data_IF_624558282391
#
_entry.id   IF_624558282391
#
_cell.length_a   1.000
_cell.length_b   1.000
_cell.length_c   1.000
_cell.angle_alpha   90.00
_cell.angle_beta   90.00
_cell.angle_gamma   90.00
#
_symmetry.space_group_name_H-M   'P 1'
#
loop_
_entity.id
_entity.type
_entity.pdbx_description
1 polymer ?
#
# COMPACT_ATOMS: atom_id res chain seq x y z
N UNK A 1 32.85 25.13 -91.03
CA UNK A 1 33.63 24.04 -90.25
C UNK A 1 33.94 24.79 -88.88
N UNK A 2 32.91 25.00 -88.22
CA UNK A 2 32.74 25.41 -86.62
C UNK A 2 32.89 24.55 -85.99
N UNK A 3 34.07 24.24 -85.00
CA UNK A 3 34.26 23.37 -84.08
C UNK A 3 33.22 24.44 -82.76
N UNK A 4 32.40 23.77 -82.37
CA UNK A 4 32.06 24.00 -80.93
C UNK A 4 32.48 23.45 -79.64
N UNK A 5 33.38 24.21 -78.37
CA UNK A 5 33.45 22.69 -77.66
C UNK A 5 33.03 22.48 -76.42
N UNK A 6 32.82 21.41 -75.65
CA UNK A 6 32.26 20.37 -75.50
C UNK A 6 32.40 21.18 -74.00
N UNK A 7 31.06 21.51 -73.27
CA UNK A 7 31.08 21.43 -71.98
C UNK A 7 31.27 20.44 -71.06
N UNK A 8 32.44 20.25 -70.24
CA UNK A 8 32.13 19.24 -68.85
C UNK A 8 30.79 19.07 -68.38
N UNK A 9 29.99 18.16 -68.62
CA UNK A 9 28.72 17.83 -67.08
C UNK A 9 29.33 17.53 -65.98
N UNK A 10 28.83 18.01 -65.03
CA UNK A 10 29.08 18.10 -63.26
C UNK A 10 28.79 16.45 -62.97
N UNK A 11 29.98 15.65 -62.22
CA UNK A 11 30.20 14.50 -62.21
C UNK A 11 28.84 14.26 -61.07
N UNK A 12 27.90 13.00 -61.40
CA UNK A 12 26.78 12.32 -60.63
C UNK A 12 27.65 11.13 -60.05
N UNK A 13 28.19 12.09 -59.05
CA UNK A 13 28.81 11.15 -57.51
C UNK A 13 28.09 12.14 -56.55
N UNK A 14 27.20 12.01 -56.27
CA UNK A 14 26.31 12.18 -55.23
C UNK A 14 27.05 11.64 -53.48
N UNK A 15 27.40 12.55 -52.87
CA UNK A 15 28.38 12.06 -52.28
C UNK A 15 27.28 11.33 -51.07
N UNK A 16 28.12 10.22 -50.29
CA UNK A 16 26.99 9.38 -49.61
C UNK A 16 26.85 10.29 -48.55
N UNK A 17 25.48 9.94 -47.77
CA UNK A 17 24.76 10.76 -46.60
C UNK A 17 26.02 10.60 -45.69
N UNK A 18 26.61 11.73 -44.86
CA UNK A 18 27.10 11.07 -43.79
C UNK A 18 26.81 11.13 -42.40
N UNK A 19 26.42 9.77 -42.58
CA UNK A 19 26.10 9.06 -41.03
C UNK A 19 26.48 9.68 -39.64
N UNK A 20 25.39 10.62 -39.13
CA UNK A 20 25.66 11.33 -37.81
C UNK A 20 26.25 10.09 -37.23
N UNK A 21 27.24 9.90 -36.56
CA UNK A 21 27.62 8.90 -35.87
C UNK A 21 27.41 9.55 -34.45
N UNK A 22 26.27 8.55 -33.60
CA UNK A 22 25.57 8.99 -32.30
C UNK A 22 27.12 9.05 -31.45
N UNK A 23 27.40 10.20 -30.70
CA UNK A 23 28.51 10.27 -29.59
C UNK A 23 27.99 8.86 -29.10
N UNK A 24 28.99 8.20 -28.93
CA UNK A 24 28.67 6.72 -27.72
C UNK A 24 28.71 7.27 -26.61
N UNK A 25 30.03 8.02 -26.00
CA UNK A 25 29.64 8.95 -24.69
C UNK A 25 29.01 9.19 -24.51
N UNK A 26 28.18 9.82 -25.19
CA UNK A 26 27.33 10.91 -24.71
C UNK A 26 25.61 9.71 -23.62
N UNK A 27 25.87 8.22 -24.73
CA UNK A 27 24.64 7.51 -25.09
C UNK A 27 25.12 6.53 -23.47
N UNK A 28 26.41 6.15 -23.29
CA UNK A 28 26.72 5.71 -22.12
C UNK A 28 26.52 6.39 -21.15
N UNK A 29 26.72 8.19 -21.04
CA UNK A 29 27.07 8.80 -19.56
C UNK A 29 25.25 8.89 -19.40
N UNK A 30 24.29 8.85 -20.38
CA UNK A 30 23.02 8.83 -20.40
C UNK A 30 22.29 7.63 -19.52
N UNK A 31 22.96 6.74 -20.22
CA UNK A 31 22.68 4.99 -19.25
C UNK A 31 22.74 5.02 -18.14
N UNK A 32 24.32 5.23 -17.41
CA UNK A 32 24.75 5.21 -16.40
C UNK A 32 24.09 5.98 -15.41
N UNK A 33 23.31 7.31 -16.12
CA UNK A 33 22.56 8.31 -14.81
C UNK A 33 21.03 7.35 -14.83
N UNK A 34 20.37 6.99 -16.17
CA UNK A 34 19.46 6.34 -15.92
C UNK A 34 19.06 5.20 -14.74
N UNK A 35 20.69 4.13 -14.41
CA UNK A 35 20.63 3.22 -13.94
C UNK A 35 20.54 3.73 -12.71
N UNK A 36 21.14 4.83 -12.24
CA UNK A 36 21.76 5.05 -11.05
C UNK A 36 20.38 5.84 -10.47
N UNK A 37 19.75 6.59 -11.14
CA UNK A 37 18.08 6.73 -10.69
C UNK A 37 17.28 5.85 -10.92
N UNK A 38 17.78 5.01 -11.62
CA UNK A 38 16.53 3.54 -10.91
C UNK A 38 16.67 2.81 -9.82
N UNK A 39 17.96 3.16 -9.47
CA UNK A 39 18.65 2.10 -8.39
C UNK A 39 18.01 3.09 -7.30
N UNK A 40 18.56 4.65 -7.16
CA UNK A 40 17.76 5.62 -6.35
C UNK A 40 16.69 5.30 -5.79
N UNK A 41 15.83 5.18 -7.06
CA UNK A 41 14.05 5.23 -6.78
C UNK A 41 14.13 3.73 -5.70
N UNK A 42 14.63 2.41 -6.70
CA UNK A 42 14.27 0.96 -5.60
C UNK A 42 15.00 1.07 -4.47
N UNK A 43 16.15 1.71 -3.99
CA UNK A 43 16.17 2.13 -2.94
C UNK A 43 15.18 3.01 -1.87
N UNK A 44 14.64 4.07 -2.51
CA UNK A 44 13.68 4.80 -1.87
C UNK A 44 12.63 3.84 -1.36
N UNK A 45 11.99 3.13 -2.87
CA UNK A 45 11.25 2.29 -2.45
C UNK A 45 10.94 1.19 -2.08
N UNK A 46 12.09 0.69 -1.31
CA UNK A 46 12.36 -0.36 -0.28
C UNK A 46 12.47 0.61 1.31
N UNK A 47 11.49 1.20 1.31
CA UNK A 47 11.14 1.88 2.56
C UNK A 47 11.18 0.72 3.40
N UNK A 48 12.10 0.02 3.70
CA UNK A 48 11.42 -1.10 5.30
C UNK A 48 10.31 -0.90 6.11
N UNK A 49 8.86 -1.51 5.91
CA UNK A 49 7.87 -1.18 7.23
C UNK A 49 9.61 -1.02 8.52
N UNK A 50 8.97 -0.30 9.07
CA UNK A 50 9.38 -0.25 10.41
C UNK A 50 9.55 -1.32 10.97
N UNK A 51 10.62 -1.80 11.78
CA UNK A 51 10.63 -3.29 11.95
C UNK A 51 9.77 -3.52 13.13
N UNK A 52 9.05 -4.57 13.38
CA UNK A 52 8.40 -5.82 14.17
C UNK A 52 8.93 -4.76 15.54
N UNK A 53 9.71 -4.20 15.51
CA UNK A 53 9.54 -3.89 17.66
C UNK A 53 8.50 -3.25 18.07
N UNK A 54 7.05 -3.08 17.12
CA UNK A 54 5.53 -2.90 17.61
C UNK A 54 5.08 -3.85 17.81
N UNK A 55 5.30 -5.13 17.46
CA UNK A 55 4.92 -6.02 17.48
C UNK A 55 4.84 -6.66 19.04
N UNK A 56 5.62 -6.68 19.89
CA UNK A 56 6.71 -7.01 21.21
C UNK A 56 5.33 -6.43 22.17
N UNK A 57 4.42 -5.32 22.14
CA UNK A 57 3.45 -4.69 22.51
C UNK A 57 2.15 -5.66 22.60
N UNK A 58 1.72 -6.28 21.40
CA UNK A 58 0.67 -6.59 21.17
C UNK A 58 0.27 -7.61 21.97
N UNK A 59 0.96 -8.74 22.86
CA UNK A 59 0.40 -9.53 23.48
C UNK A 59 -0.33 -8.56 25.31
N UNK A 60 -0.25 -7.03 25.07
CA UNK A 60 -0.85 -6.32 26.15
C UNK A 60 -2.21 -6.24 25.43
N UNK A 61 -2.51 -6.38 24.39
CA UNK A 61 -3.44 -5.91 23.77
C UNK A 61 -4.45 -6.97 23.65
N UNK A 62 -6.01 -6.86 24.64
CA UNK A 62 -7.01 -8.07 24.03
C UNK A 62 -7.61 -7.39 23.48
N UNK A 63 -7.97 -7.91 22.21
CA UNK A 63 -9.50 -7.82 21.40
C UNK A 63 -10.95 -8.80 21.73
N UNK A 64 -12.01 -8.81 22.14
CA UNK A 64 -12.87 -9.01 22.56
C UNK A 64 -13.98 -8.82 22.05
N UNK A 65 -14.94 -9.36 21.69
CA UNK A 65 -16.87 -9.15 21.32
C UNK A 65 -16.70 -9.19 20.07
N UNK A 66 -15.67 -9.54 18.95
CA UNK A 66 -15.71 -9.34 17.74
C UNK A 66 -17.37 -9.40 16.93
N UNK A 67 -17.94 -8.71 16.23
CA UNK A 67 -19.26 -8.61 15.51
C UNK A 67 -19.00 -8.63 14.28
N UNK A 68 -19.55 -9.09 13.30
CA UNK A 68 -19.61 -9.22 11.72
C UNK A 68 -20.81 -8.35 11.39
N UNK A 69 -21.28 -7.56 10.55
CA UNK A 69 -22.36 -7.07 9.83
C UNK A 69 -21.90 -6.70 8.14
N UNK A 70 -22.50 -6.49 7.79
CA UNK A 70 -22.81 -6.40 5.96
C UNK A 70 -23.65 -5.63 5.55
N UNK A 71 -23.33 -4.46 4.73
CA UNK A 71 -24.13 -3.71 4.65
C UNK A 71 -23.82 -3.43 2.73
N UNK A 72 -24.51 -3.25 1.82
CA UNK A 72 -24.63 -2.53 0.57
C UNK A 72 -24.15 -1.63 0.37
N UNK A 73 -22.93 -1.19 -0.14
CA UNK A 73 -22.57 0.17 -0.77
C UNK A 73 -23.19 0.60 -2.12
N UNK A 74 -23.92 2.32 -1.98
CA UNK A 74 -24.33 2.63 -2.59
C UNK A 74 -23.75 2.51 -4.33
N UNK A 75 -22.56 2.00 -3.98
CA UNK A 75 -22.18 2.08 -5.59
C UNK A 75 -21.76 0.42 -6.30
N UNK A 76 -22.42 -0.10 -5.93
CA UNK A 76 -22.68 -1.71 -6.02
C UNK A 76 -22.08 -2.53 -5.57
N UNK A 77 -21.52 -2.34 -4.64
CA UNK A 77 -20.18 -3.61 -3.69
C UNK A 77 -20.94 -3.61 -2.07
N UNK A 78 -20.68 -4.86 -1.86
CA UNK A 78 -21.04 -4.88 -0.48
C UNK A 78 -19.70 -4.18 0.99
N UNK A 79 -20.02 -3.41 1.65
CA UNK A 79 -19.10 -3.38 2.86
C UNK A 79 -19.42 -3.98 3.90
N UNK A 80 -18.07 -4.90 4.40
CA UNK A 80 -18.25 -5.52 5.74
C UNK A 80 -17.39 -5.25 6.87
N UNK A 81 -18.16 -4.30 7.89
CA UNK A 81 -18.03 -4.03 9.13
C UNK A 81 -17.59 -5.10 10.16
N UNK A 82 -16.60 -4.75 10.94
CA UNK A 82 -16.36 -5.90 11.79
C UNK A 82 -15.55 -4.86 13.06
N UNK A 83 -16.72 -4.85 14.00
CA UNK A 83 -17.12 -4.43 15.28
C UNK A 83 -16.14 -5.50 16.36
N UNK A 84 -15.63 -4.48 17.45
CA UNK A 84 -14.91 -5.04 18.53
C UNK A 84 -14.52 -4.31 19.84
N UNK A 85 -14.15 -5.23 20.86
CA UNK A 85 -13.42 -4.29 21.84
C UNK A 85 -12.03 -3.90 22.02
N UNK A 86 -11.25 -3.48 22.26
CA UNK A 86 -9.53 -3.68 22.30
C UNK A 86 -9.53 -2.73 23.62
N UNK A 87 -8.91 -3.52 24.57
CA UNK A 87 -8.18 -2.96 25.73
C UNK A 87 -6.77 -3.12 26.04
N UNK A 88 -6.35 -2.00 26.78
CA UNK A 88 -4.87 -2.13 26.90
C UNK A 88 -4.55 -2.71 28.82
N UNK A 89 -3.59 -4.17 28.96
CA UNK A 89 -3.33 -4.17 29.88
C UNK A 89 -2.39 -4.26 29.91
N UNK A 90 -1.48 -3.79 29.08
CA UNK A 90 -0.08 -3.36 29.31
C UNK A 90 0.15 -1.62 29.97
N UNK A 91 1.55 -1.34 30.42
CA UNK A 91 1.98 0.21 31.13
C UNK A 91 1.97 1.09 30.72
N UNK A 92 1.84 1.08 29.06
CA UNK A 92 2.24 2.10 27.94
C UNK A 92 0.74 2.50 27.84
N UNK A 93 0.68 3.92 27.16
CA UNK A 93 -0.31 4.42 26.71
C UNK A 93 -0.07 3.97 25.37
N UNK A 94 -1.04 3.32 24.39
CA UNK A 94 -1.15 3.45 23.02
C UNK A 94 -1.99 4.25 22.08
N UNK A 95 -0.94 4.67 21.01
CA UNK A 95 -1.19 5.88 20.08
C UNK A 95 -1.49 5.47 18.61
N UNK A 96 -1.12 4.32 18.29
CA UNK A 96 -1.80 3.16 16.78
C UNK A 96 -1.38 2.16 16.93
N UNK A 97 -2.33 1.44 16.39
CA UNK A 97 -2.52 0.12 16.37
C UNK A 97 -2.93 -0.47 14.77
N UNK A 98 -2.24 -1.61 14.43
CA UNK A 98 -2.48 -2.12 13.09
C UNK A 98 -2.86 -3.93 12.74
N UNK A 99 -3.77 -4.29 12.48
CA UNK A 99 -4.19 -5.62 12.38
C UNK A 99 -4.51 -6.24 11.25
N UNK A 100 -3.46 -7.08 11.27
CA UNK A 100 -4.18 -8.05 9.93
C UNK A 100 -5.32 -8.45 10.18
N UNK A 101 -6.05 -8.67 9.05
CA UNK A 101 -7.50 -9.79 8.97
C UNK A 101 -7.36 -10.31 7.92
N UNK A 102 -7.52 -11.23 8.36
CA UNK A 102 -7.51 -12.81 6.86
C UNK A 102 -8.75 -13.13 7.19
N UNK A 103 -9.51 -13.55 5.63
CA UNK A 103 -10.79 -13.54 5.58
C UNK A 103 -10.95 -15.49 4.85
N UNK A 104 -11.21 -16.52 5.51
CA UNK A 104 -10.99 -17.98 5.33
C UNK A 104 -11.77 -18.13 4.01
N UNK A 105 -11.20 -19.15 3.35
CA UNK A 105 -12.23 -19.96 2.25
C UNK A 105 -12.95 -21.36 3.03
N UNK A 106 -13.53 -21.98 2.22
CA UNK A 106 -13.53 -23.20 2.66
C UNK A 106 -12.50 -24.24 2.57
N UNK A 107 -11.34 -23.76 2.23
CA UNK A 107 -10.16 -24.68 2.60
C UNK A 107 -9.34 -24.16 3.91
N UNK A 108 -9.97 -23.60 4.63
CA UNK A 108 -9.56 -23.49 5.61
C UNK A 108 -8.07 -22.44 5.66
N UNK A 109 -8.01 -21.62 4.41
CA UNK A 109 -6.95 -20.68 3.75
C UNK A 109 -7.25 -19.62 3.60
N UNK A 110 -6.85 -18.44 4.03
CA UNK A 110 -6.88 -16.91 3.94
C UNK A 110 -7.18 -17.08 2.28
N UNK A 111 -8.72 -16.66 2.03
CA UNK A 111 -9.29 -16.12 0.17
C UNK A 111 -8.39 -14.60 0.68
N UNK A 112 -8.58 -13.81 1.33
CA UNK A 112 -7.72 -12.32 1.74
C UNK A 112 -7.48 -12.17 2.51
N UNK A 113 -6.32 -11.39 2.42
CA UNK A 113 -5.55 -11.00 3.54
C UNK A 113 -5.73 -9.40 3.66
N UNK A 114 -5.60 -8.60 4.87
CA UNK A 114 -5.58 -7.13 4.74
C UNK A 114 -4.57 -6.83 5.87
N UNK A 115 -3.27 -5.79 5.54
CA UNK A 115 -3.50 -4.56 7.06
C UNK A 115 -4.20 -3.51 7.31
N UNK A 116 -5.03 -3.11 8.39
CA UNK A 116 -5.74 -1.83 8.56
C UNK A 116 -5.44 -1.26 9.78
N UNK A 117 -5.65 -0.11 9.63
CA UNK A 117 -5.28 0.56 11.60
C UNK A 117 -6.63 0.13 11.94
N UNK A 118 -6.69 -0.05 13.46
CA UNK A 118 -7.72 -0.05 14.15
C UNK A 118 -7.93 1.61 14.24
N UNK A 119 -9.58 1.89 14.09
CA UNK A 119 -9.99 2.94 14.44
C UNK A 119 -10.83 2.60 15.45
N UNK A 120 -11.22 3.79 16.50
CA UNK A 120 -11.77 4.13 17.83
C UNK A 120 -13.37 4.48 17.37
N UNK A 121 -14.39 3.54 17.87
CA UNK A 121 -16.12 4.35 17.36
C UNK A 121 -15.97 5.25 18.85
N UNK A 122 -15.94 6.65 18.60
CA UNK A 122 -16.25 7.60 19.78
C UNK A 122 -17.31 8.29 19.80
N UNK A 123 -18.31 8.20 19.15
CA UNK A 123 -20.07 8.28 18.72
C UNK A 123 -20.97 7.22 17.87
N UNK A 124 -21.75 7.15 18.17
CA UNK A 124 -22.80 5.68 17.70
C UNK A 124 -24.05 6.19 17.59
N UNK A 125 -24.50 7.71 18.36
CA UNK A 125 -25.47 8.11 17.43
C UNK A 125 -25.47 9.97 17.37
N UNK A 126 -26.09 10.81 16.54
CA UNK A 126 -27.26 9.75 15.29
C UNK A 126 -26.77 9.45 14.08
N UNK A 127 -25.05 9.11 13.82
CA UNK A 127 -24.80 8.74 13.00
C UNK A 127 -23.16 8.10 13.53
N UNK A 128 -22.60 6.50 13.59
CA UNK A 128 -21.27 5.68 13.82
C UNK A 128 -20.36 6.38 13.08
N UNK A 129 -19.34 7.22 14.51
CA UNK A 129 -18.91 8.07 13.65
C UNK A 129 -17.15 7.16 14.32
N UNK A 130 -15.91 7.44 13.50
CA UNK A 130 -14.53 6.75 14.42
C UNK A 130 -13.55 7.87 13.92
N UNK A 131 -12.74 7.38 14.71
CA UNK A 131 -11.28 7.93 14.84
C UNK A 131 -9.69 7.31 15.01
N UNK A 132 -9.08 7.20 14.57
CA UNK A 132 -7.30 7.13 14.61
C UNK A 132 -6.99 6.95 16.33
N UNK A 133 -6.51 6.16 16.46
CA UNK A 133 -6.24 5.45 18.22
C UNK A 133 -5.22 7.16 18.72
N UNK A 134 -4.66 7.33 17.69
CA UNK A 134 -4.02 8.82 18.22
C UNK A 134 -4.73 10.10 18.59
N UNK A 135 -5.92 10.26 18.17
CA UNK A 135 -7.01 11.19 18.65
C UNK A 135 -7.43 10.70 19.61
N UNK A 136 -7.36 9.45 20.22
CA UNK A 136 -7.89 9.00 21.70
C UNK A 136 -7.11 8.21 21.76
N UNK A 137 -6.14 8.21 22.59
CA UNK A 137 -4.91 7.03 22.64
C UNK A 137 -5.60 6.30 24.32
N UNK A 138 -4.71 5.43 24.10
CA UNK A 138 -5.34 4.21 25.08
C UNK A 138 -4.20 3.88 26.55
N UNK A 139 -4.85 4.50 27.14
CA UNK A 139 -4.09 4.42 28.29
C UNK A 139 -4.12 3.18 29.15
N UNK A 140 -3.40 2.90 29.77
CA UNK A 140 -3.00 1.59 30.82
C UNK A 140 -4.73 1.34 31.33
N UNK A 141 -4.91 0.17 31.38
CA UNK A 141 -6.28 -0.66 31.88
C UNK A 141 -7.31 0.15 30.80
N UNK A 142 -7.16 0.97 29.85
CA UNK A 142 -8.34 1.39 29.36
C UNK A 142 -9.04 0.53 28.05
N UNK A 143 -10.17 0.68 27.61
CA UNK A 143 -10.73 0.10 26.96
C UNK A 143 -11.48 0.54 26.02
N UNK A 144 -11.34 0.45 24.65
CA UNK A 144 -12.72 1.14 23.76
C UNK A 144 -13.25 0.53 22.84
N UNK A 145 -14.09 0.59 22.39
CA UNK A 145 -14.69 -0.30 20.51
C UNK A 145 -14.49 0.88 19.63
N UNK A 146 -14.22 -0.33 18.53
CA UNK A 146 -13.40 -0.18 17.66
C UNK A 146 -14.35 -0.32 16.16
N UNK A 147 -14.13 -0.28 15.03
CA UNK A 147 -14.51 -0.12 13.87
C UNK A 147 -13.30 -0.77 12.86
N UNK A 148 -13.88 -1.87 11.74
CA UNK A 148 -12.76 -2.14 10.95
C UNK A 148 -13.61 -1.90 9.60
N UNK A 149 -13.43 -1.59 8.55
CA UNK A 149 -14.31 -0.98 7.46
C UNK A 149 -13.76 -2.34 5.90
N UNK A 150 -13.96 -2.99 5.33
CA UNK A 150 -13.67 -3.78 3.95
C UNK A 150 -14.67 -3.72 2.85
N UNK A 151 -14.07 -3.07 1.69
CA UNK A 151 -15.12 -3.40 0.55
C UNK A 151 -14.20 -4.13 -0.37
N UNK A 152 -14.81 -4.72 -1.11
CA UNK A 152 -14.01 -5.43 -2.39
C UNK A 152 -13.72 -7.03 -1.81
N UNK A 153 -14.21 -7.23 -0.94
CA UNK A 153 -13.82 -9.06 -0.35
C UNK A 153 -14.07 -10.09 -1.34
N UNK A 154 -12.76 -11.01 -1.94
CA UNK A 154 -12.85 -11.43 -2.73
C UNK A 154 -13.67 -13.01 -2.35
N UNK A 155 -14.70 -13.00 -3.74
CA UNK A 155 -15.89 -14.05 -4.03
C UNK A 155 -15.78 -15.19 -3.04
N UNK A 156 -14.55 -15.85 -2.78
CA UNK A 156 -13.98 -16.81 -2.58
C UNK A 156 -13.93 -17.00 -1.05
N UNK A 157 -14.30 -16.31 -0.03
CA UNK A 157 -14.48 -16.21 1.52
C UNK A 157 -15.81 -16.81 1.86
N UNK A 158 -16.02 -17.58 2.59
CA UNK A 158 -16.57 -18.37 3.26
C UNK A 158 -17.75 -17.88 4.33
N UNK A 159 -17.86 -16.54 4.50
CA UNK A 159 -18.25 -15.52 5.14
C UNK A 159 -18.23 -15.81 6.91
N UNK A 160 -17.44 -16.95 7.09
CA UNK A 160 -16.84 -16.94 8.23
C UNK A 160 -16.30 -16.04 9.23
N UNK A 161 -16.34 -15.92 10.19
CA UNK A 161 -15.41 -14.49 11.00
C UNK A 161 -14.07 -14.91 10.56
N UNK A 162 -13.70 -13.22 10.01
CA UNK A 162 -12.18 -13.45 10.07
C UNK A 162 -11.55 -13.30 11.00
N UNK A 163 -10.01 -14.09 10.99
CA UNK A 163 -8.93 -13.75 12.25
C UNK A 163 -8.25 -12.09 12.26
N UNK A 164 -7.90 -12.11 13.10
CA UNK A 164 -7.73 -10.67 13.67
C UNK A 164 -6.69 -10.72 14.48
N UNK A 165 -5.30 -10.37 13.81
CA UNK A 165 -4.20 -10.17 14.41
C UNK A 165 -2.88 -9.00 14.30
N UNK A 166 -3.15 -8.75 15.31
CA UNK A 166 -2.15 -7.38 15.98
C UNK A 166 -1.03 -7.42 15.34
N UNK A 167 -0.58 -6.86 14.63
CA UNK A 167 0.46 -6.57 13.91
C UNK A 167 1.29 -5.19 14.12
N UNK A 168 1.26 -4.05 14.48
CA UNK A 168 2.14 -3.03 15.13
C UNK A 168 1.13 -2.53 16.02
N UNK A 169 1.54 -2.26 17.20
CA UNK A 169 1.32 -1.32 18.00
C UNK A 169 2.67 0.02 18.32
N UNK A 170 1.78 1.37 18.25
CA UNK A 170 2.81 2.20 18.38
C UNK A 170 2.42 2.95 20.21
N UNK A 171 3.74 2.94 20.78
CA UNK A 171 2.86 4.00 22.06
C UNK A 171 4.14 4.94 22.55
N UNK A 172 3.63 5.65 23.88
CA UNK A 172 4.36 6.58 24.44
C UNK A 172 4.21 6.50 25.77
#
# INVERSE_FOLDING_TARGET
MSDAPIKPQPGLFSEPPQEKSFPTTAVSIAAVAVLLLAALLILMSRRTPAPAANAAYAPNLAITGIQMSESDSQTGGKLIYIDGRITNHGPATVTAIRVQVGFPNDQGTPAQTETVPVNIIYMREPYLDTRPVAASPLAPGASADFRLIFDDIADSWNQQLPQIQITQVSTR
#
